data_IF_094630069095
#
_entry.id   IF_094630069095
#
_cell.length_a   1.000
_cell.length_b   1.000
_cell.length_c   1.000
_cell.angle_alpha   90.00
_cell.angle_beta   90.00
_cell.angle_gamma   90.00
#
_symmetry.space_group_name_H-M   'P 1'
#
loop_
_entity.id
_entity.type
_entity.pdbx_description
1 polymer ?
#
# COMPACT_ATOMS: atom_id res chain seq x y z
N UNK A 1 -13.88 -56.63 8.92
CA UNK A 1 -14.52 -55.42 9.95
C UNK A 1 -13.58 -53.94 9.21
N UNK A 2 -14.06 -52.69 9.01
CA UNK A 2 -14.04 -51.86 9.01
C UNK A 2 -12.68 -51.50 8.27
N UNK A 3 -13.08 -50.73 7.10
CA UNK A 3 -12.17 -50.11 5.79
C UNK A 3 -12.33 -49.05 6.63
N UNK A 4 -10.69 -48.77 6.25
CA UNK A 4 -10.12 -47.10 6.01
C UNK A 4 -10.75 -45.87 6.53
N UNK A 5 -10.01 -45.13 7.59
CA UNK A 5 -9.80 -43.38 7.70
C UNK A 5 -8.95 -43.14 7.98
N UNK A 6 -7.98 -42.76 7.09
CA UNK A 6 -7.06 -41.78 6.78
C UNK A 6 -7.48 -40.56 7.58
N UNK A 7 -7.69 -40.02 8.27
CA UNK A 7 -8.23 -38.68 9.03
C UNK A 7 -7.01 -37.81 9.08
N UNK A 8 -6.42 -37.83 7.66
CA UNK A 8 -5.67 -36.33 7.94
C UNK A 8 -6.76 -35.01 7.79
N UNK A 9 -7.14 -34.44 8.98
CA UNK A 9 -7.05 -33.36 9.16
C UNK A 9 -5.66 -32.34 9.03
N UNK A 10 -5.72 -32.05 7.37
CA UNK A 10 -5.32 -31.42 7.00
C UNK A 10 -5.86 -30.21 7.54
N UNK A 11 -5.55 -29.06 8.33
CA UNK A 11 -5.78 -28.06 9.13
C UNK A 11 -5.60 -27.28 7.77
N UNK A 12 -6.41 -26.52 6.98
CA UNK A 12 -6.30 -25.85 6.19
C UNK A 12 -6.63 -24.29 7.66
N UNK A 13 -5.48 -23.75 7.89
CA UNK A 13 -5.74 -22.72 8.49
C UNK A 13 -5.50 -21.93 7.01
N UNK A 14 -7.11 -21.65 6.92
CA UNK A 14 -7.36 -20.40 6.25
C UNK A 14 -6.79 -19.10 7.09
N UNK A 15 -5.49 -19.18 6.96
CA UNK A 15 -5.47 -17.32 7.39
C UNK A 15 -5.79 -16.63 7.04
N UNK A 16 -7.32 -16.10 7.43
CA UNK A 16 -7.89 -15.02 7.57
C UNK A 16 -6.26 -13.80 6.44
N UNK A 17 -6.39 -13.72 5.53
CA UNK A 17 -5.41 -13.31 4.88
C UNK A 17 -6.01 -11.34 4.70
N UNK A 18 -5.19 -11.19 6.32
CA UNK A 18 -5.41 -9.64 6.59
C UNK A 18 -4.43 -9.16 5.47
N UNK A 19 -4.92 -7.97 4.53
CA UNK A 19 -4.49 -7.63 3.85
C UNK A 19 -3.79 -6.35 4.45
N UNK A 20 -2.38 -6.15 4.17
CA UNK A 20 -2.19 -5.60 4.42
C UNK A 20 -1.76 -3.66 4.21
N UNK A 21 -1.78 -2.69 5.10
CA UNK A 21 -2.00 -1.58 4.85
C UNK A 21 -0.64 -0.78 4.60
N UNK A 22 -0.33 -0.06 3.71
CA UNK A 22 0.20 1.01 2.86
C UNK A 22 0.07 2.16 2.29
N UNK A 23 1.06 3.25 3.57
CA UNK A 23 0.90 4.93 3.22
C UNK A 23 2.32 5.22 2.14
N UNK A 24 1.54 5.18 0.85
CA UNK A 24 2.65 5.78 0.04
C UNK A 24 2.64 6.92 -0.05
N UNK A 25 3.70 7.93 0.21
CA UNK A 25 4.14 9.28 -0.65
C UNK A 25 4.34 8.98 -2.15
N UNK A 26 3.63 9.89 -3.02
CA UNK A 26 4.20 9.63 -4.31
C UNK A 26 4.59 11.12 -4.64
N UNK A 27 5.32 11.94 -3.80
CA UNK A 27 6.02 13.32 -3.92
C UNK A 27 7.55 12.61 -4.35
N UNK A 28 8.62 13.80 -4.84
CA UNK A 28 9.65 13.96 -4.35
C UNK A 28 10.04 13.47 -3.47
N UNK A 29 11.75 13.36 -3.08
CA UNK A 29 12.04 12.93 -2.03
C UNK A 29 12.76 14.22 -0.60
N UNK A 30 12.63 15.00 -1.36
CA UNK A 30 12.98 16.79 -0.39
C UNK A 30 11.40 17.07 0.01
N UNK A 31 10.30 16.65 -0.90
CA UNK A 31 9.14 16.98 -0.17
C UNK A 31 8.77 16.17 1.07
N UNK A 32 8.73 15.15 0.92
CA UNK A 32 8.77 13.64 1.87
C UNK A 32 10.42 14.00 3.08
N UNK A 33 10.78 14.00 3.03
CA UNK A 33 11.83 14.41 4.26
C UNK A 33 11.72 15.84 5.03
N UNK A 34 10.88 16.51 4.18
CA UNK A 34 10.30 17.64 5.18
C UNK A 34 9.45 17.69 5.63
N UNK A 35 8.38 16.92 5.12
CA UNK A 35 7.11 16.55 6.29
C UNK A 35 6.37 15.34 5.45
N UNK A 36 6.17 14.43 6.36
CA UNK A 36 5.42 12.93 5.59
C UNK A 36 4.72 12.45 7.05
N UNK A 37 3.68 11.63 6.12
CA UNK A 37 2.85 10.90 7.05
C UNK A 37 3.61 9.77 8.30
N UNK A 38 3.19 9.55 9.05
CA UNK A 38 4.34 8.87 9.63
C UNK A 38 3.79 7.66 9.48
N UNK A 39 5.05 6.39 8.98
CA UNK A 39 5.19 4.91 8.57
C UNK A 39 4.55 5.05 7.40
N UNK A 40 4.61 6.39 6.64
CA UNK A 40 4.34 5.96 5.17
C UNK A 40 5.80 6.19 4.14
N UNK A 41 5.84 4.93 3.22
CA UNK A 41 7.42 5.07 2.10
C UNK A 41 6.71 6.19 1.09
N UNK A 42 7.87 6.52 0.89
CA UNK A 42 8.28 7.44 -0.11
C UNK A 42 8.21 6.65 -1.12
N UNK A 43 7.47 6.69 -2.40
CA UNK A 43 8.13 6.27 -3.57
C UNK A 43 7.38 7.51 -4.94
N UNK A 44 8.47 8.06 -5.20
CA UNK A 44 8.01 9.38 -6.45
C UNK A 44 7.42 8.87 -7.22
N UNK A 45 5.88 9.53 -8.05
CA UNK A 45 5.38 8.82 -8.84
C UNK A 45 6.26 8.67 -10.07
N UNK A 46 7.01 9.20 -10.30
CA UNK A 46 7.74 9.13 -11.49
C UNK A 46 8.88 7.17 -11.64
N UNK A 47 9.07 6.88 -10.43
CA UNK A 47 9.55 5.78 -9.81
C UNK A 47 8.65 4.52 -9.48
N UNK A 48 7.14 4.85 -9.45
CA UNK A 48 6.01 3.84 -8.69
C UNK A 48 6.65 2.82 -9.33
N UNK A 49 6.49 2.92 -11.09
CA UNK A 49 6.31 1.13 -11.64
C UNK A 49 7.40 0.02 -11.35
N UNK A 50 8.36 1.03 -11.05
CA UNK A 50 9.72 -0.11 -10.62
C UNK A 50 9.74 -0.08 -9.24
N UNK A 51 9.37 0.46 -8.66
CA UNK A 51 9.59 0.42 -7.14
C UNK A 51 8.56 -0.25 -6.10
N UNK A 52 7.35 -0.09 -6.15
CA UNK A 52 6.06 -0.67 -6.03
C UNK A 52 5.95 -1.63 -5.53
N UNK A 53 6.24 -3.30 -6.20
CA UNK A 53 6.47 -4.69 -6.13
C UNK A 53 7.32 -4.76 -4.84
N UNK A 54 8.49 -3.81 -4.74
CA UNK A 54 9.18 -4.29 -3.66
C UNK A 54 8.50 -4.22 -2.48
N UNK A 55 7.87 -2.93 -2.81
CA UNK A 55 7.19 -2.49 -1.32
C UNK A 55 5.81 -3.29 -0.46
N UNK A 56 5.32 -3.19 -1.68
CA UNK A 56 3.63 -4.01 -1.85
C UNK A 56 3.65 -5.44 -2.96
N UNK A 57 3.86 -6.38 -2.42
CA UNK A 57 4.44 -7.15 -3.23
C UNK A 57 2.70 -8.32 -3.47
N UNK A 58 1.93 -8.18 -2.66
CA UNK A 58 0.55 -9.03 -2.69
C UNK A 58 -0.19 -7.56 -3.00
N UNK A 59 -0.78 -8.30 -4.66
CA UNK A 59 -1.63 -6.96 -5.30
C UNK A 59 -3.10 -6.76 -4.30
N UNK A 60 -2.95 -7.49 -3.84
CA UNK A 60 -4.67 -7.18 -2.49
C UNK A 60 -4.51 -6.72 -1.54
N UNK A 61 -3.37 -6.17 -1.17
CA UNK A 61 -3.32 -5.40 0.14
C UNK A 61 -3.79 -3.64 -0.18
N UNK A 62 -4.69 -3.25 0.82
CA UNK A 62 -4.42 -1.64 0.89
C UNK A 62 -3.30 -0.82 0.89
N UNK A 63 -3.45 -0.28 -0.67
CA UNK A 63 -2.50 0.85 -0.68
C UNK A 63 -3.40 2.28 -0.50
N UNK A 64 -2.78 2.67 0.02
CA UNK A 64 -3.17 4.42 0.64
C UNK A 64 -1.88 5.33 -0.29
N UNK A 65 -2.61 6.11 -1.56
CA UNK A 65 -1.44 7.36 -2.07
C UNK A 65 -2.03 8.73 -1.29
N UNK A 66 -1.05 8.97 -1.12
CA UNK A 66 -1.14 10.56 -1.31
C UNK A 66 0.04 11.11 -1.46
N UNK A 67 -0.21 13.03 -1.87
CA UNK A 67 0.48 13.54 -2.14
C UNK A 67 0.54 15.00 -1.94
N UNK A 68 0.78 16.33 -2.58
CA UNK A 68 0.44 17.48 -1.99
C UNK A 68 -0.88 18.05 -1.99
N UNK A 69 -2.06 17.77 -3.26
CA UNK A 69 -3.18 17.99 -3.49
C UNK A 69 -3.93 16.87 -3.65
N UNK A 70 -3.77 15.93 -4.36
CA UNK A 70 -4.48 14.56 -4.46
C UNK A 70 -4.47 14.21 -6.17
N UNK A 71 -3.81 15.24 -6.69
CA UNK A 71 -3.09 15.13 -8.64
C UNK A 71 -2.54 14.01 -8.53
N UNK A 72 -1.53 13.67 -7.90
CA UNK A 72 -0.03 13.16 -8.28
C UNK A 72 -0.74 11.78 -7.79
N UNK A 73 -1.02 11.53 -6.81
CA UNK A 73 -1.85 10.37 -5.88
C UNK A 73 -3.01 9.77 -6.84
N UNK A 74 -4.14 10.54 -7.28
CA UNK A 74 -4.45 10.16 -8.62
C UNK A 74 -3.92 9.09 -9.43
N UNK A 75 -3.26 9.43 -10.33
CA UNK A 75 -2.00 9.36 -11.37
C UNK A 75 -1.17 7.90 -10.62
N UNK A 76 -0.95 7.88 -9.55
CA UNK A 76 -0.41 6.56 -9.32
C UNK A 76 -1.65 6.00 -8.70
N UNK A 77 -2.51 6.28 -8.53
CA UNK A 77 -4.10 4.95 -8.25
C UNK A 77 -4.35 4.58 -9.92
N UNK A 78 -4.73 5.03 -10.60
CA UNK A 78 -4.55 4.73 -12.03
C UNK A 78 -3.16 3.77 -12.51
N UNK A 79 -2.12 4.24 -12.26
CA UNK A 79 -0.95 3.39 -12.75
C UNK A 79 -1.17 1.66 -11.88
N UNK A 80 -1.75 2.16 -10.41
CA UNK A 80 -1.66 0.66 -9.38
C UNK A 80 -2.01 -0.18 -10.04
N UNK A 81 -3.63 0.22 -10.34
CA UNK A 81 -4.71 -0.34 -11.20
C UNK A 81 -4.69 -1.21 -11.86
N UNK A 82 -4.17 -0.35 -13.18
CA UNK A 82 -3.41 -1.07 -14.17
C UNK A 82 -2.56 -2.06 -14.15
N UNK A 83 -1.37 -2.24 -13.41
CA UNK A 83 -0.47 -2.97 -12.70
C UNK A 83 -1.22 -3.98 -11.81
N UNK A 84 -2.81 -3.89 -11.85
CA UNK A 84 -3.45 -5.17 -11.16
C UNK A 84 -3.76 -5.34 -9.79
N UNK A 85 -3.08 -4.06 -8.87
CA UNK A 85 -3.66 -3.55 -7.76
C UNK A 85 -5.22 -3.39 -7.25
N UNK A 86 -5.61 -4.25 -6.18
CA UNK A 86 -7.02 -4.24 -6.50
C UNK A 86 -7.56 -3.57 -4.87
N UNK A 87 -6.81 -3.01 -3.91
CA UNK A 87 -7.23 -1.74 -3.26
C UNK A 87 -6.43 -0.49 -2.97
N UNK A 88 -6.48 0.25 -4.24
CA UNK A 88 -5.86 1.43 -4.13
C UNK A 88 -6.69 3.04 -3.69
N UNK A 89 -6.24 3.34 -3.11
CA UNK A 89 -7.13 4.28 -2.43
C UNK A 89 -6.15 5.87 -2.55
N UNK A 90 -6.77 7.47 -3.52
CA UNK A 90 -6.26 8.48 -3.52
C UNK A 90 -7.11 9.14 -2.43
N UNK A 91 -5.91 9.52 -1.37
CA UNK A 91 -6.39 10.08 -0.39
C UNK A 91 -5.93 11.71 0.05
N UNK A 92 -5.26 11.89 -1.29
CA UNK A 92 -5.59 12.87 -1.60
C UNK A 92 -4.39 14.30 -1.04
N UNK A 93 -4.56 15.42 -0.71
CA UNK A 93 -3.19 16.26 -0.16
C UNK A 93 -2.83 16.05 1.16
N UNK A 94 -1.49 15.98 1.58
CA UNK A 94 -0.76 15.75 3.11
C UNK A 94 -1.55 16.95 3.84
N UNK A 95 -1.80 18.00 3.54
CA UNK A 95 -2.16 18.99 4.44
C UNK A 95 -3.83 18.65 4.93
N UNK A 96 -4.75 18.01 4.53
CA UNK A 96 -5.76 17.93 4.54
C UNK A 96 -6.19 16.19 5.32
N UNK A 97 -4.95 15.23 5.45
CA UNK A 97 -5.04 14.69 6.11
C UNK A 97 -4.99 14.60 7.45
N UNK A 98 -5.43 14.09 8.60
CA UNK A 98 -6.07 13.78 9.79
C UNK A 98 -4.74 13.11 9.99
N UNK A 99 -3.59 12.78 10.23
CA UNK A 99 -2.95 11.35 10.40
C UNK A 99 -1.32 12.10 10.94
N UNK A 100 -1.11 11.21 11.94
CA UNK A 100 0.11 11.53 12.37
C UNK A 100 1.27 12.08 11.70
N UNK A 101 2.17 13.44 11.13
CA UNK A 101 3.52 13.67 10.72
C UNK A 101 4.40 13.61 11.42
N UNK A 102 5.08 13.35 10.81
CA UNK A 102 6.63 13.44 11.08
C UNK A 102 7.33 14.65 10.20
N UNK A 103 8.02 15.68 10.85
CA UNK A 103 8.89 16.31 10.56
C UNK A 103 10.20 16.60 10.09
N UNK A 104 10.65 16.92 9.10
CA UNK A 104 12.34 16.64 8.77
C UNK A 104 12.85 17.58 10.35
N UNK A 105 13.94 16.91 10.72
CA UNK A 105 15.09 17.76 11.62
C UNK A 105 16.03 18.74 10.53
#
# INVERSE_FOLDING_TARGET
MFKKALLAVALAFSASAFAAEHWIDVRVPEQYQREHIQGAVNIPLKELTEKIAAQVPDKNDTVHLYCNSGRQSGLAKETLLDMGYTQVFNDGGISRLDMPKVKGE
#
